data_IF_236190364095
#
_entry.id   IF_236190364095
#
_cell.length_a   1.000
_cell.length_b   1.000
_cell.length_c   1.000
_cell.angle_alpha   90.00
_cell.angle_beta   90.00
_cell.angle_gamma   90.00
#
_symmetry.space_group_name_H-M   'P 1'
#
loop_
_entity.id
_entity.type
_entity.pdbx_description
1 polymer ?
#
# COMPACT_ATOMS: atom_id res chain seq x y z
N UNK A 1 -47.94 -32.77 21.97
CA UNK A 1 -48.14 -32.57 21.15
C UNK A 1 -46.98 -31.65 20.71
N UNK A 2 -46.37 -31.98 20.05
CA UNK A 2 -45.85 -31.67 18.21
C UNK A 2 -45.85 -30.58 17.83
N UNK A 3 -44.58 -29.65 17.91
CA UNK A 3 -44.17 -28.69 16.52
C UNK A 3 -42.87 -28.20 17.03
N UNK A 4 -41.42 -28.84 16.46
CA UNK A 4 -41.12 -28.90 15.19
C UNK A 4 -41.80 -27.98 13.88
N UNK A 5 -40.62 -27.37 13.89
CA UNK A 5 -40.58 -26.39 12.34
C UNK A 5 -39.66 -25.12 12.78
N UNK A 6 -38.40 -24.90 11.98
CA UNK A 6 -37.96 -25.64 11.10
C UNK A 6 -37.50 -24.53 10.81
N UNK A 7 -35.93 -24.04 10.06
CA UNK A 7 -35.27 -23.70 8.80
C UNK A 7 -34.75 -22.74 9.10
N UNK A 8 -34.23 -22.15 8.83
CA UNK A 8 -32.53 -22.39 7.82
C UNK A 8 -31.49 -21.59 8.22
N UNK A 9 -29.86 -21.93 8.37
CA UNK A 9 -28.99 -21.22 8.30
C UNK A 9 -28.67 -20.59 7.30
N UNK A 10 -28.63 -18.82 7.50
CA UNK A 10 -27.66 -18.28 6.92
C UNK A 10 -26.40 -18.10 6.64
N UNK A 11 -26.78 -18.78 5.61
CA UNK A 11 -25.03 -18.88 5.02
C UNK A 11 -24.49 -17.43 4.91
N UNK A 12 -23.68 -16.71 5.71
CA UNK A 12 -23.06 -15.72 5.40
C UNK A 12 -21.66 -16.76 4.51
N UNK A 13 -21.96 -16.21 3.27
CA UNK A 13 -20.92 -15.88 2.38
C UNK A 13 -19.98 -14.92 2.79
N UNK A 14 -18.91 -15.17 3.38
CA UNK A 14 -17.95 -14.97 3.64
C UNK A 14 -16.94 -15.13 2.51
N UNK A 15 -17.03 -13.96 1.86
CA UNK A 15 -15.88 -14.34 0.55
C UNK A 15 -14.63 -13.51 0.97
N UNK A 16 -14.39 -15.03 1.71
CA UNK A 16 -12.72 -14.89 2.01
C UNK A 16 -12.18 -15.31 1.07
N UNK A 17 -12.22 -14.77 -0.48
CA UNK A 17 -11.73 -15.85 -1.24
C UNK A 17 -10.98 -14.63 -2.29
N UNK A 18 -9.87 -13.79 -1.64
CA UNK A 18 -8.64 -13.00 -2.52
C UNK A 18 -7.43 -12.82 -1.58
N UNK A 19 -7.85 -13.40 -0.60
CA UNK A 19 -6.17 -13.44 0.30
C UNK A 19 -5.38 -14.98 -0.38
N UNK A 20 -4.57 -14.55 -1.34
CA UNK A 20 -3.65 -15.57 -1.89
C UNK A 20 -2.80 -15.42 -3.09
N UNK A 21 -1.72 -14.83 -3.21
CA UNK A 21 -0.41 -14.75 -4.30
C UNK A 21 -1.60 -14.51 -5.80
N UNK A 22 -1.73 -13.07 -5.31
CA UNK A 22 -1.88 -12.39 -6.67
C UNK A 22 -0.69 -11.04 -6.20
N UNK A 23 0.63 -10.59 -7.37
CA UNK A 23 1.26 -9.62 -6.85
C UNK A 23 0.72 -8.37 -7.58
N UNK A 24 1.10 -7.03 -6.67
CA UNK A 24 0.34 -5.57 -7.52
C UNK A 24 1.14 -5.30 -8.06
N UNK A 25 1.35 -5.04 -9.07
CA UNK A 25 2.25 -3.46 -10.00
C UNK A 25 1.80 -2.40 -8.98
N UNK A 26 3.19 -2.18 -8.77
CA UNK A 26 3.05 -0.69 -8.17
C UNK A 26 4.42 0.91 -8.90
N UNK A 27 4.50 0.06 -9.92
CA UNK A 27 4.74 0.95 -10.83
C UNK A 27 4.60 2.59 -11.26
N UNK A 28 3.28 2.46 -10.98
CA UNK A 28 1.99 3.55 -11.62
C UNK A 28 2.34 4.39 -10.25
N UNK A 29 2.38 4.16 -9.17
CA UNK A 29 2.06 4.62 -8.10
C UNK A 29 3.40 5.15 -7.62
N UNK A 30 4.69 4.38 -7.59
CA UNK A 30 6.03 5.18 -7.75
C UNK A 30 6.16 5.64 -8.82
N UNK A 31 5.90 5.74 -10.24
CA UNK A 31 6.39 7.25 -10.95
C UNK A 31 5.48 8.43 -10.62
N UNK A 32 4.34 8.59 -10.26
CA UNK A 32 3.21 9.65 -9.41
C UNK A 32 4.37 10.34 -8.41
N UNK A 33 4.58 9.32 -7.05
CA UNK A 33 5.41 10.06 -6.00
C UNK A 33 6.82 10.32 -6.43
N UNK A 34 7.60 9.79 -7.42
CA UNK A 34 8.33 10.56 -8.26
C UNK A 34 8.69 11.72 -8.92
N UNK A 35 7.33 11.97 -9.54
CA UNK A 35 7.21 13.09 -10.18
C UNK A 35 6.99 14.14 -9.34
N UNK A 36 6.33 14.07 -8.09
CA UNK A 36 6.32 14.76 -7.08
C UNK A 36 7.16 15.52 -5.97
N UNK A 37 8.31 14.28 -6.28
CA UNK A 37 9.50 14.52 -5.31
C UNK A 37 10.50 15.17 -6.19
N UNK A 38 10.61 15.14 -7.44
CA UNK A 38 11.34 15.80 -8.32
C UNK A 38 11.76 17.04 -8.49
N UNK A 39 10.90 17.88 -8.47
CA UNK A 39 11.31 19.32 -8.29
C UNK A 39 11.80 19.73 -6.70
N UNK A 40 11.99 19.11 -6.15
CA UNK A 40 12.59 19.16 -4.46
C UNK A 40 14.20 18.11 -5.03
N UNK A 41 14.52 17.37 -6.13
CA UNK A 41 15.59 17.03 -6.21
C UNK A 41 15.66 15.30 -5.68
N UNK A 42 14.62 14.85 -5.46
CA UNK A 42 14.08 13.62 -5.09
C UNK A 42 13.82 12.56 -6.05
N UNK A 43 13.56 11.44 -5.53
CA UNK A 43 13.16 10.14 -6.82
C UNK A 43 12.58 8.78 -5.37
N UNK A 44 11.53 8.61 -5.62
CA UNK A 44 11.11 6.88 -5.08
C UNK A 44 11.23 5.92 -5.44
N UNK A 45 12.03 4.96 -4.82
CA UNK A 45 12.15 3.49 -5.78
C UNK A 45 11.62 2.55 -5.13
N UNK A 46 10.47 1.91 -5.22
CA UNK A 46 9.63 1.10 -5.05
C UNK A 46 9.98 -0.39 -5.66
N UNK A 47 9.77 -1.46 -5.03
CA UNK A 47 10.03 -2.70 -5.15
C UNK A 47 8.75 -2.27 -6.62
N UNK A 48 8.87 -3.12 -8.01
CA UNK A 48 8.30 -3.31 -8.80
C UNK A 48 6.65 -4.16 -8.73
N UNK A 49 6.60 -5.00 -8.17
CA UNK A 49 5.73 -5.95 -7.66
C UNK A 49 5.92 -6.09 -6.25
N UNK A 50 4.83 -6.09 -5.85
CA UNK A 50 4.20 -6.54 -4.01
C UNK A 50 3.32 -7.39 -4.18
N UNK A 51 3.69 -8.61 -3.25
CA UNK A 51 2.83 -9.99 -3.12
C UNK A 51 1.71 -9.01 -2.07
N UNK A 52 0.47 -10.09 -1.85
CA UNK A 52 -0.56 -9.29 -1.81
C UNK A 52 -1.39 -8.22 -2.65
N UNK A 53 -2.84 -7.94 -1.77
CA UNK A 53 -3.37 -6.44 -2.00
C UNK A 53 -3.74 -5.96 -0.92
N UNK A 54 -4.73 -5.20 -0.65
CA UNK A 54 -5.21 -4.13 -0.04
C UNK A 54 -4.41 -4.82 1.25
N UNK A 55 -3.77 -3.66 1.94
CA UNK A 55 -2.93 -3.55 3.30
C UNK A 55 -1.67 -4.65 3.37
N UNK A 56 -0.95 -4.95 1.88
CA UNK A 56 -0.18 -5.26 2.14
C UNK A 56 1.48 -4.27 1.95
N UNK A 57 2.31 -4.44 3.45
CA UNK A 57 3.25 -3.62 3.65
C UNK A 57 4.87 -4.13 2.87
N UNK A 58 5.26 -2.75 2.95
CA UNK A 58 6.86 -3.23 1.14
C UNK A 58 7.48 -1.66 2.09
N UNK A 59 8.27 -1.78 1.50
CA UNK A 59 9.44 -0.60 1.43
C UNK A 59 9.91 -0.27 0.52
N UNK A 60 9.80 1.13 0.45
CA UNK A 60 10.40 1.97 -0.81
C UNK A 60 11.50 2.86 -0.31
N UNK A 61 12.30 3.11 -0.89
CA UNK A 61 13.57 4.33 -0.78
C UNK A 61 13.16 5.67 -1.61
N UNK A 62 12.87 6.28 -0.75
CA UNK A 62 13.22 8.10 -0.92
C UNK A 62 14.59 8.34 -1.20
N UNK A 63 15.03 8.71 -2.35
CA UNK A 63 16.67 8.97 -2.54
C UNK A 63 16.37 10.81 -2.87
N UNK A 64 17.56 11.61 -2.21
CA UNK A 64 17.77 12.84 -2.42
C UNK A 64 19.04 13.62 -2.36
N UNK A 65 18.98 14.61 -1.99
CA UNK A 65 20.59 14.86 -1.79
C UNK A 65 20.96 14.96 -0.36
N UNK A 66 19.79 14.96 0.42
CA UNK A 66 20.08 14.35 2.00
C UNK A 66 20.29 12.99 2.39
N UNK A 67 20.57 12.12 1.13
CA UNK A 67 21.02 11.02 0.89
C UNK A 67 19.58 9.99 1.46
N UNK A 68 19.95 7.97 1.35
CA UNK A 68 18.76 7.57 1.14
C UNK A 68 18.11 7.00 1.76
N UNK A 69 16.68 7.46 2.59
CA UNK A 69 16.14 6.78 3.90
C UNK A 69 15.06 5.75 2.92
N UNK A 70 14.92 4.46 3.73
CA UNK A 70 13.75 3.60 3.75
C UNK A 70 12.48 4.14 4.69
N UNK A 71 11.55 3.70 3.59
CA UNK A 71 10.21 4.62 4.06
C UNK A 71 9.08 3.00 3.90
N UNK A 72 8.55 2.96 4.88
CA UNK A 72 7.55 1.78 4.96
C UNK A 72 6.45 2.23 4.57
N UNK A 73 5.73 1.32 3.17
CA UNK A 73 4.09 1.50 2.73
C UNK A 73 3.18 0.56 2.66
N UNK A 74 2.45 1.20 2.03
CA UNK A 74 1.25 -0.11 2.35
C UNK A 74 0.60 -0.09 1.04
N UNK A 75 0.16 -0.98 0.51
CA UNK A 75 -0.95 -0.85 -0.78
C UNK A 75 -2.23 -0.85 0.10
N UNK A 76 -3.29 0.87 -0.11
CA UNK A 76 -4.35 1.04 0.11
C UNK A 76 -5.04 0.94 -1.05
N UNK A 77 -6.52 1.01 -0.77
CA UNK A 77 -7.55 1.17 -1.73
C UNK A 77 -8.27 2.42 -1.76
N UNK A 78 -8.20 3.56 -2.92
CA UNK A 78 -8.17 5.02 -2.99
C UNK A 78 -9.81 4.82 -4.10
N UNK A 79 -10.56 5.01 -4.42
CA UNK A 79 -11.64 5.17 -4.96
C UNK A 79 -11.99 3.49 -5.79
N UNK A 80 -11.36 2.51 -5.46
CA UNK A 80 -12.14 1.37 -5.42
C UNK A 80 -10.47 0.74 -6.29
N UNK A 81 -9.55 1.24 -6.55
CA UNK A 81 -8.67 0.89 -7.48
C UNK A 81 -7.16 1.14 -5.87
N UNK A 82 -6.41 0.08 -6.31
CA UNK A 82 -5.09 -0.13 -5.40
C UNK A 82 -4.33 0.97 -5.68
N UNK A 83 -3.74 1.69 -4.64
CA UNK A 83 -3.00 2.60 -4.53
C UNK A 83 -1.61 2.28 -3.65
N UNK A 84 -0.93 3.20 -3.35
CA UNK A 84 0.56 3.01 -2.71
C UNK A 84 0.41 4.12 -1.77
N UNK A 85 0.34 3.85 -0.38
CA UNK A 85 0.56 5.03 0.73
C UNK A 85 1.02 5.25 2.04
N UNK A 86 1.70 5.57 2.74
CA UNK A 86 2.33 5.71 3.68
C UNK A 86 1.92 4.70 4.66
N UNK A 87 2.48 4.17 5.35
CA UNK A 87 2.24 3.05 6.50
C UNK A 87 1.88 4.13 8.14
N UNK A 88 2.84 4.96 7.92
CA UNK A 88 3.05 5.63 9.29
C UNK A 88 3.30 7.36 8.22
N UNK A 89 2.04 8.21 8.43
CA UNK A 89 2.36 9.75 7.43
C UNK A 89 3.68 10.55 8.32
N UNK A 90 3.88 10.35 9.43
CA UNK A 90 4.61 11.23 10.09
C UNK A 90 6.21 10.55 9.83
N UNK A 91 6.65 9.46 10.11
CA UNK A 91 7.64 8.61 9.41
C UNK A 91 7.42 8.68 7.77
N UNK A 92 6.64 9.19 7.17
CA UNK A 92 6.86 9.35 5.77
C UNK A 92 7.54 10.69 5.57
N UNK A 93 6.79 11.77 6.40
CA UNK A 93 7.16 13.33 6.12
C UNK A 93 8.57 13.41 6.49
N UNK A 94 8.76 12.78 7.99
CA UNK A 94 10.15 12.70 8.24
C UNK A 94 11.39 12.54 7.39
N UNK A 95 11.18 10.62 7.20
CA UNK A 95 11.78 10.32 6.14
C UNK A 95 11.94 11.27 4.08
N UNK A 96 11.46 12.08 3.71
CA UNK A 96 11.24 13.20 3.12
C UNK A 96 12.13 14.02 3.16
N UNK A 97 11.55 14.17 4.45
CA UNK A 97 12.62 15.65 4.92
C UNK A 97 13.67 15.65 5.36
N UNK A 98 14.42 13.98 5.40
CA UNK A 98 16.05 13.78 6.03
C UNK A 98 16.39 13.46 4.56
N UNK A 99 15.35 13.13 3.24
CA UNK A 99 16.26 12.68 2.19
C UNK A 99 16.52 13.56 0.98
N UNK A 100 15.82 14.65 1.34
CA UNK A 100 15.60 16.34 0.43
C UNK A 100 15.93 17.20 1.15
N UNK A 101 16.61 17.06 2.50
CA UNK A 101 17.33 17.84 3.27
C UNK A 101 19.38 18.45 2.52
N UNK A 102 19.65 19.27 2.55
CA UNK A 102 20.40 18.97 1.17
C UNK A 102 21.96 19.28 2.15
#
# INVERSE_FOLDING_TARGET
MRALATITALLIALGLAACGTETTDITQGEAEITKELKPAGGSFECPDEVEGGEGAKFECTAKGPGGDQVVPMTLDTEDGELAIGPQDQKQYESALTKALAP
#
